data_IF_009503806639
#
_entry.id   IF_009503806639
#
_cell.length_a   1.000
_cell.length_b   1.000
_cell.length_c   1.000
_cell.angle_alpha   90.00
_cell.angle_beta   90.00
_cell.angle_gamma   90.00
#
_symmetry.space_group_name_H-M   'P 1'
#
loop_
_entity.id
_entity.type
_entity.pdbx_description
1 polymer ?
#
# COMPACT_ATOMS: atom_id res chain seq x y z
N UNK A 1 2.58 3.19 -25.37
CA UNK A 1 1.06 3.52 -25.81
C UNK A 1 -0.21 2.81 -24.98
N UNK A 2 0.09 1.50 -25.33
CA UNK A 2 -1.44 0.56 -24.83
C UNK A 2 -1.49 1.11 -23.18
N UNK A 3 -0.08 0.81 -22.50
CA UNK A 3 -0.19 0.59 -21.22
C UNK A 3 -0.89 1.91 -20.63
N UNK A 4 0.12 3.15 -21.16
CA UNK A 4 -0.55 4.70 -20.49
C UNK A 4 -2.01 4.61 -20.70
N UNK A 5 -2.81 4.33 -22.14
CA UNK A 5 -3.98 4.13 -22.38
C UNK A 5 -5.06 3.26 -21.09
N UNK A 6 -4.56 1.71 -20.65
CA UNK A 6 -5.11 1.38 -19.79
C UNK A 6 -4.95 1.72 -18.37
N UNK A 7 -4.01 2.81 -18.23
CA UNK A 7 -4.03 3.43 -16.69
C UNK A 7 -4.78 4.46 -17.05
N UNK A 8 -4.43 5.22 -17.95
CA UNK A 8 -5.53 6.51 -17.78
C UNK A 8 -7.36 5.58 -18.08
N UNK A 9 -7.26 4.95 -18.53
CA UNK A 9 -8.55 4.62 -18.38
C UNK A 9 -9.17 3.77 -16.82
N UNK A 10 -8.13 3.36 -16.32
CA UNK A 10 -8.29 2.46 -14.97
C UNK A 10 -8.54 4.03 -14.15
N UNK A 11 -7.88 5.00 -14.46
CA UNK A 11 -8.37 6.09 -13.57
C UNK A 11 -9.90 6.75 -13.71
N UNK A 12 -10.51 6.65 -15.09
CA UNK A 12 -11.51 7.09 -15.56
C UNK A 12 -12.86 6.02 -14.78
N UNK A 13 -12.39 4.65 -14.53
CA UNK A 13 -13.14 3.85 -14.06
C UNK A 13 -13.66 4.43 -12.50
N UNK A 14 -12.22 4.83 -11.87
CA UNK A 14 -12.33 4.93 -10.51
C UNK A 14 -13.01 6.23 -10.23
N UNK A 15 -12.66 7.03 -10.79
CA UNK A 15 -13.60 8.38 -11.02
C UNK A 15 -15.66 8.33 -10.87
N UNK A 16 -15.58 6.77 -12.08
CA UNK A 16 -16.96 7.19 -12.19
C UNK A 16 -17.39 5.75 -11.17
N UNK A 17 -16.80 5.26 -10.32
CA UNK A 17 -17.37 4.56 -9.49
C UNK A 17 -17.53 5.61 -7.90
N UNK A 18 -17.24 6.14 -8.23
CA UNK A 18 -17.51 7.55 -7.20
C UNK A 18 -16.17 8.10 -6.31
N UNK A 19 -15.00 7.79 -6.56
CA UNK A 19 -13.39 7.82 -6.18
C UNK A 19 -13.49 9.04 -6.93
N UNK A 20 -13.04 10.13 -6.29
CA UNK A 20 -12.65 11.14 -6.03
C UNK A 20 -11.44 11.66 -6.50
N UNK A 21 -10.80 11.09 -5.23
CA UNK A 21 -9.25 11.35 -5.55
C UNK A 21 -8.57 9.84 -4.72
N UNK A 22 -7.39 9.53 -5.34
CA UNK A 22 -6.76 8.42 -5.05
C UNK A 22 -4.86 8.53 -5.07
N UNK A 23 -4.59 7.67 -3.79
CA UNK A 23 -2.96 7.77 -3.94
C UNK A 23 -2.36 6.51 -4.59
N UNK A 24 -1.45 6.42 -5.33
CA UNK A 24 -0.88 5.29 -5.81
C UNK A 24 0.28 4.98 -5.38
N UNK A 25 0.48 4.00 -4.59
CA UNK A 25 1.82 3.31 -4.35
C UNK A 25 2.68 1.83 -4.56
N UNK A 26 2.90 2.02 -6.24
CA UNK A 26 3.43 1.52 -6.84
C UNK A 26 3.06 1.16 -8.57
N UNK A 27 3.83 1.83 -9.30
CA UNK A 27 3.48 1.97 -10.58
C UNK A 27 3.91 1.56 -11.98
N UNK A 28 3.75 1.58 -12.98
CA UNK A 28 4.71 1.41 -13.83
C UNK A 28 5.21 2.82 -14.77
N UNK A 29 6.27 2.65 -13.93
CA UNK A 29 7.56 3.74 -14.53
C UNK A 29 6.63 5.02 -13.94
N UNK A 30 6.70 5.77 -15.19
CA UNK A 30 6.03 7.50 -14.96
C UNK A 30 4.62 7.49 -15.12
N UNK A 31 3.92 6.36 -15.34
CA UNK A 31 2.74 6.84 -16.23
C UNK A 31 1.74 7.30 -14.94
N UNK A 32 1.94 7.26 -13.43
CA UNK A 32 0.84 8.09 -12.71
C UNK A 32 0.95 9.39 -12.59
N UNK A 33 2.27 9.92 -12.67
CA UNK A 33 2.64 11.48 -13.10
C UNK A 33 1.82 11.83 -14.07
N UNK A 34 2.29 11.47 -15.30
CA UNK A 34 1.73 11.29 -16.53
C UNK A 34 0.32 11.69 -16.56
N UNK A 35 -0.41 10.78 -16.20
CA UNK A 35 -2.20 10.48 -16.04
C UNK A 35 -2.52 11.49 -15.50
N UNK A 36 -2.07 11.89 -14.20
CA UNK A 36 -2.53 12.96 -12.97
C UNK A 36 -2.38 14.11 -13.51
N UNK A 37 -1.24 14.44 -14.56
CA UNK A 37 -1.01 16.05 -15.14
C UNK A 37 -1.91 15.84 -16.74
N UNK A 38 -1.89 15.53 -17.59
CA UNK A 38 -3.39 14.60 -18.60
C UNK A 38 -3.97 15.20 -17.70
N UNK A 39 -4.58 14.58 -17.02
CA UNK A 39 -6.42 15.03 -16.13
C UNK A 39 -6.17 15.96 -15.25
N UNK A 40 -4.92 16.89 -14.73
CA UNK A 40 -4.93 18.22 -14.09
C UNK A 40 -4.93 19.63 -15.43
N UNK A 41 -4.57 19.02 -16.34
CA UNK A 41 -4.83 19.87 -17.63
C UNK A 41 -5.57 19.80 -18.57
N UNK A 42 -6.93 18.70 -18.38
CA UNK A 42 -8.27 19.22 -19.19
C UNK A 42 -8.32 17.71 -20.18
N UNK A 43 -7.18 17.31 -20.09
CA UNK A 43 -6.77 15.78 -21.43
C UNK A 43 -7.16 14.91 -21.18
N UNK A 44 -7.62 14.32 -20.03
CA UNK A 44 -8.39 12.99 -19.86
C UNK A 44 -9.24 13.10 -18.47
N UNK A 45 -9.85 12.50 -18.06
CA UNK A 45 -11.21 12.39 -16.95
C UNK A 45 -10.33 11.07 -15.93
N UNK A 46 -10.81 11.85 -15.02
CA UNK A 46 -10.45 11.01 -13.59
C UNK A 46 -10.10 11.88 -12.45
N UNK A 47 -9.98 10.87 -11.18
CA UNK A 47 -10.02 11.55 -10.32
C UNK A 47 -8.53 12.08 -10.44
N UNK A 48 -8.31 13.67 -8.87
CA UNK A 48 -7.35 13.68 -8.58
C UNK A 48 -5.98 12.82 -8.08
N UNK A 49 -5.22 12.58 -8.31
CA UNK A 49 -4.11 11.69 -8.24
C UNK A 49 -3.06 12.27 -7.39
N UNK A 50 -2.78 11.27 -6.27
CA UNK A 50 -1.44 11.71 -5.34
C UNK A 50 -0.21 10.59 -6.32
N UNK A 51 0.80 10.97 -7.36
CA UNK A 51 1.80 10.25 -7.45
C UNK A 51 2.46 9.68 -7.15
N UNK A 52 3.00 8.04 -7.21
CA UNK A 52 4.04 6.96 -6.26
C UNK A 52 4.85 6.72 -7.46
N UNK A 53 4.51 6.70 -8.85
CA UNK A 53 5.35 5.83 -9.77
C UNK A 53 5.76 4.61 -9.18
N UNK A 54 6.77 4.32 -9.93
CA UNK A 54 7.55 3.14 -9.07
C UNK A 54 7.90 2.83 -8.03
N UNK A 55 7.38 1.96 -7.30
CA UNK A 55 8.04 1.89 -5.70
C UNK A 55 9.27 1.21 -5.68
N UNK A 56 9.95 1.35 -4.49
CA UNK A 56 11.45 1.06 -4.53
C UNK A 56 11.62 -0.40 -3.72
N UNK A 57 11.85 -1.68 -4.02
CA UNK A 57 12.11 -2.81 -3.66
C UNK A 57 13.53 -3.49 -3.26
N UNK A 58 13.99 -4.69 -3.32
CA UNK A 58 15.28 -5.11 -3.06
C UNK A 58 15.14 -6.14 -4.46
N UNK A 59 16.59 -6.82 -4.79
CA UNK A 59 16.53 -7.92 -5.41
C UNK A 59 15.80 -9.10 -4.53
N UNK A 60 15.02 -9.40 -5.40
CA UNK A 60 13.89 -10.90 -5.38
C UNK A 60 12.98 -10.60 -3.94
N UNK A 61 12.84 -8.79 -3.67
CA UNK A 61 11.97 -8.66 -2.94
C UNK A 61 10.54 -8.51 -3.34
N UNK A 62 9.39 -7.70 -3.11
CA UNK A 62 7.98 -7.93 -3.34
C UNK A 62 7.98 -6.82 -4.47
N UNK A 63 7.23 -7.44 -5.53
CA UNK A 63 7.11 -6.56 -7.12
C UNK A 63 8.45 -6.09 -7.82
N UNK A 64 9.76 -6.80 -7.26
CA UNK A 64 10.68 -6.12 -8.09
C UNK A 64 10.29 -6.59 -9.05
N UNK A 65 10.74 -5.35 -10.12
CA UNK A 65 10.92 -5.76 -11.88
C UNK A 65 9.64 -5.82 -12.35
N UNK A 66 8.24 -5.23 -11.48
CA UNK A 66 7.15 -4.90 -12.04
C UNK A 66 6.51 -3.50 -11.76
N UNK A 67 6.34 -3.50 -10.49
CA UNK A 67 5.93 -1.94 -10.01
C UNK A 67 6.80 -1.45 -9.31
N UNK A 68 7.63 -1.99 -9.19
CA UNK A 68 9.05 -1.80 -7.69
C UNK A 68 9.79 -1.93 -8.76
N UNK A 69 11.37 -0.75 -8.90
CA UNK A 69 12.63 -0.87 -8.81
C UNK A 69 12.82 -1.43 -7.99
N UNK A 70 14.35 -2.84 -8.28
CA UNK A 70 15.53 -3.43 -7.48
C UNK A 70 16.35 -2.55 -7.19
N UNK A 71 16.65 -1.90 -5.97
CA UNK A 71 17.68 -1.30 -5.53
C UNK A 71 18.49 -2.18 -4.57
N UNK A 72 19.85 -2.44 -5.48
CA UNK A 72 21.01 -3.62 -4.72
C UNK A 72 21.50 -3.06 -3.57
N UNK A 73 21.48 -1.87 -3.64
CA UNK A 73 22.67 -0.54 -2.56
C UNK A 73 21.68 -0.04 -2.17
N UNK A 74 22.28 0.74 -0.90
CA UNK A 74 21.29 2.55 -0.30
C UNK A 74 21.49 3.45 -1.46
N UNK A 75 22.50 3.30 -1.72
CA UNK A 75 22.88 4.57 -3.34
C UNK A 75 21.82 4.32 -4.32
N UNK A 76 21.75 3.06 -4.41
CA UNK A 76 20.47 2.75 -6.38
C UNK A 76 19.26 3.32 -5.34
N UNK A 77 18.78 2.92 -4.00
CA UNK A 77 17.51 3.19 -3.26
C UNK A 77 17.43 4.95 -3.40
N UNK A 78 18.42 5.64 -2.89
CA UNK A 78 18.89 7.00 -2.94
C UNK A 78 18.38 7.68 -4.36
N UNK A 79 19.28 7.05 -5.09
CA UNK A 79 18.89 7.66 -6.73
C UNK A 79 17.60 7.40 -7.18
N UNK A 80 16.40 6.47 -6.44
CA UNK A 80 15.77 6.26 -7.20
C UNK A 80 14.73 7.38 -6.36
N UNK A 81 14.92 8.06 -5.20
CA UNK A 81 14.26 8.66 -4.17
C UNK A 81 14.48 10.42 -5.33
N UNK A 82 15.95 10.73 -6.00
CA UNK A 82 16.56 11.90 -6.79
C UNK A 82 15.08 11.94 -8.02
N UNK A 83 15.54 10.59 -8.89
CA UNK A 83 14.43 10.16 -10.07
C UNK A 83 12.85 10.55 -9.34
N UNK A 84 12.71 10.38 -8.28
CA UNK A 84 11.32 10.66 -7.90
C UNK A 84 10.72 12.07 -8.33
N UNK A 85 11.53 12.34 -7.33
CA UNK A 85 11.94 14.01 -7.22
C UNK A 85 11.63 14.58 -8.71
N UNK A 86 12.36 14.55 -9.66
CA UNK A 86 12.22 14.77 -10.93
C UNK A 86 11.12 14.18 -11.70
N UNK A 87 10.39 13.42 -11.56
CA UNK A 87 9.37 12.77 -12.14
C UNK A 87 8.55 13.84 -11.04
N UNK A 88 8.12 14.48 -10.53
CA UNK A 88 7.46 15.60 -9.41
C UNK A 88 6.52 14.37 -8.59
N UNK A 89 7.07 13.01 -8.14
CA UNK A 89 6.04 12.67 -7.86
C UNK A 89 5.57 12.93 -6.03
N UNK A 90 4.56 12.46 -5.92
CA UNK A 90 3.58 13.34 -4.34
C UNK A 90 4.35 12.27 -3.24
N UNK A 91 4.93 11.47 -3.48
CA UNK A 91 5.19 10.27 -2.11
C UNK A 91 5.69 9.56 -2.98
N UNK A 92 6.96 8.84 -1.88
CA UNK A 92 7.68 7.54 -1.55
C UNK A 92 7.32 6.23 -1.68
N UNK A 93 7.42 5.00 -2.17
CA UNK A 93 6.75 4.18 -1.80
C UNK A 93 7.88 2.78 -1.53
N UNK A 94 7.94 2.67 -0.69
CA UNK A 94 8.56 0.49 -0.28
C UNK A 94 7.99 -0.09 -0.18
N UNK A 95 8.83 -1.40 -0.53
CA UNK A 95 8.70 -3.14 -0.65
C UNK A 95 9.49 -3.01 1.16
N UNK A 96 9.10 -3.17 1.66
CA UNK A 96 10.11 -3.61 2.53
C UNK A 96 9.75 -5.19 3.37
N UNK A 97 9.05 -5.88 2.86
CA UNK A 97 8.31 -7.57 3.31
C UNK A 97 7.97 -7.87 1.73
N UNK A 98 7.80 -9.07 1.88
CA UNK A 98 7.45 -10.11 0.67
C UNK A 98 5.99 -9.97 1.15
N UNK A 99 4.81 -10.67 0.36
CA UNK A 99 3.78 -10.37 0.08
C UNK A 99 3.48 -12.03 0.40
N UNK A 100 2.04 -11.94 0.48
CA UNK A 100 1.16 -13.67 0.04
C UNK A 100 1.90 -14.36 -1.65
N UNK A 101 2.17 -13.71 -2.60
CA UNK A 101 2.62 -14.17 -3.28
C UNK A 101 4.24 -14.77 -3.81
N UNK A 102 4.96 -13.54 -3.01
CA UNK A 102 6.39 -13.82 -2.65
C UNK A 102 6.59 -15.51 -1.91
N UNK A 103 5.87 -15.70 -0.83
CA UNK A 103 6.48 -16.64 -0.05
C UNK A 103 5.50 -18.56 -0.63
N UNK A 104 7.31 -18.57 -0.04
CA UNK A 104 7.91 -20.37 -0.56
C UNK A 104 7.03 -20.73 0.68
N UNK A 105 6.72 -20.62 2.45
CA UNK A 105 6.40 -21.71 2.99
C UNK A 105 5.24 -21.04 3.58
N UNK A 106 4.43 -21.96 4.25
CA UNK A 106 3.29 -21.42 5.47
C UNK A 106 3.63 -20.82 6.10
N UNK A 107 2.87 -19.78 6.67
CA UNK A 107 2.93 -19.17 7.99
C UNK A 107 3.97 -18.05 7.61
N UNK A 108 4.64 -17.33 5.95
CA UNK A 108 5.58 -16.78 6.72
C UNK A 108 5.43 -15.51 5.24
N UNK A 109 4.03 -15.03 5.39
CA UNK A 109 3.87 -14.35 4.38
C UNK A 109 4.35 -13.01 3.88
N UNK A 110 5.30 -12.35 5.07
CA UNK A 110 5.69 -11.18 4.69
C UNK A 110 7.33 -11.31 5.06
N UNK A 111 8.16 -12.25 4.80
CA UNK A 111 9.41 -11.81 5.34
C UNK A 111 10.38 -10.55 4.94
N UNK A 112 11.08 -10.34 6.02
CA UNK A 112 11.36 -9.12 5.76
C UNK A 112 12.19 -9.16 4.60
N UNK A 113 12.48 -8.30 3.56
CA UNK A 113 13.30 -7.98 2.49
C UNK A 113 14.71 -7.22 2.07
N UNK A 114 13.83 -5.89 2.67
CA UNK A 114 14.64 -4.82 2.78
C UNK A 114 15.13 -4.34 4.36
N UNK A 115 16.42 -4.17 4.35
CA UNK A 115 17.07 -3.76 5.48
C UNK A 115 17.17 -2.58 6.06
N UNK A 116 17.08 -2.82 7.52
CA UNK A 116 16.79 -1.42 8.20
C UNK A 116 17.47 0.07 7.93
N UNK A 117 18.35 -0.26 7.64
CA UNK A 117 19.46 0.30 7.05
C UNK A 117 18.80 1.10 5.40
N UNK A 118 18.47 0.85 4.76
CA UNK A 118 18.42 1.05 3.56
C UNK A 118 16.84 1.42 3.84
N UNK A 119 16.06 1.37 4.63
CA UNK A 119 14.31 2.06 5.40
C UNK A 119 14.96 3.46 5.82
N UNK A 120 15.81 2.95 6.58
CA UNK A 120 16.05 4.48 7.08
C UNK A 120 16.97 5.26 5.89
N UNK A 121 17.47 5.43 5.36
CA UNK A 121 18.27 6.14 4.46
C UNK A 121 17.27 6.70 3.31
N UNK A 122 16.52 5.84 2.85
CA UNK A 122 15.49 6.52 1.66
C UNK A 122 14.45 7.32 2.83
N UNK A 123 14.06 6.79 4.01
CA UNK A 123 12.95 8.07 4.98
C UNK A 123 13.73 9.37 4.83
N UNK A 124 14.91 8.91 5.50
CA UNK A 124 15.67 10.13 5.76
C UNK A 124 15.58 11.49 4.67
N UNK A 125 16.32 10.67 3.33
CA UNK A 125 16.65 11.64 1.86
C UNK A 125 15.10 11.92 1.73
N UNK A 126 13.78 11.13 1.53
CA UNK A 126 12.62 11.60 1.38
C UNK A 126 11.97 12.67 2.01
N UNK A 127 12.52 12.79 3.36
CA UNK A 127 12.02 14.14 4.23
C UNK A 127 12.49 15.12 3.89
N UNK A 128 13.68 14.98 3.61
CA UNK A 128 14.63 15.82 3.12
C UNK A 128 14.36 16.44 2.10
N UNK A 129 13.88 16.01 1.19
CA UNK A 129 12.90 16.27 0.21
C UNK A 129 11.65 16.75 0.22
N UNK A 130 11.01 16.23 1.47
CA UNK A 130 9.66 16.93 1.54
C UNK A 130 8.36 16.00 0.84
N UNK A 131 8.93 14.35 0.62
CA UNK A 131 8.40 13.80 1.04
C UNK A 131 7.81 12.84 2.07
N UNK A 132 6.59 12.38 2.29
CA UNK A 132 5.74 11.23 2.53
C UNK A 132 6.58 9.59 2.03
N UNK A 133 6.78 8.87 3.14
CA UNK A 133 6.98 7.06 2.82
C UNK A 133 5.69 6.43 3.17
N UNK A 134 5.45 5.60 2.22
CA UNK A 134 4.02 4.53 2.13
C UNK A 134 5.09 3.21 2.06
N UNK A 135 4.98 2.42 2.96
CA UNK A 135 5.44 1.25 3.07
C UNK A 135 4.38 -0.25 2.81
N UNK A 136 4.96 -1.28 2.14
CA UNK A 136 4.15 -2.85 2.04
C UNK A 136 4.79 -3.08 3.22
N UNK A 137 3.90 -3.53 3.69
CA UNK A 137 4.10 -4.59 5.16
C UNK A 137 3.30 -5.25 5.67
N UNK A 138 3.80 -6.50 5.39
CA UNK A 138 2.46 -8.16 5.92
C UNK A 138 3.23 -8.77 7.04
N UNK A 139 4.05 -8.30 7.97
CA UNK A 139 4.44 -8.72 9.25
C UNK A 139 4.69 -7.80 10.37
N UNK A 140 4.70 -8.53 11.53
CA UNK A 140 5.03 -7.06 12.59
C UNK A 140 6.48 -7.43 12.69
N UNK A 141 7.60 -7.75 12.20
CA UNK A 141 8.73 -7.29 11.98
C UNK A 141 9.00 -6.44 10.93
N UNK A 142 8.09 -6.31 9.45
CA UNK A 142 8.29 -5.12 8.82
C UNK A 142 7.71 -4.20 9.37
N UNK A 143 6.25 -4.23 10.09
CA UNK A 143 5.70 -2.79 10.90
C UNK A 143 6.73 -2.14 11.63
N UNK A 144 7.62 -2.85 12.34
CA UNK A 144 8.55 -2.53 13.39
C UNK A 144 9.56 -1.89 12.59
N UNK A 145 10.51 -2.49 11.58
CA UNK A 145 11.48 -2.14 10.95
C UNK A 145 10.85 -0.53 10.24
N UNK A 146 9.71 -0.28 9.68
CA UNK A 146 8.91 0.80 8.87
C UNK A 146 8.87 1.91 10.20
N UNK A 147 8.41 1.71 11.16
CA UNK A 147 8.20 2.98 12.09
C UNK A 147 9.37 3.25 12.44
N UNK A 148 10.30 1.94 13.24
CA UNK A 148 11.46 2.19 13.58
C UNK A 148 12.31 3.36 13.28
N UNK A 149 12.16 3.29 11.53
CA UNK A 149 12.92 3.87 10.29
C UNK A 149 11.66 5.16 10.23
N UNK A 150 11.13 5.85 10.50
CA UNK A 150 10.11 6.66 9.94
C UNK A 150 9.76 6.70 8.85
N UNK A 151 8.98 5.71 8.42
CA UNK A 151 7.43 5.93 7.40
C UNK A 151 6.73 6.49 8.03
N UNK A 152 5.92 6.74 7.20
CA UNK A 152 4.70 8.22 7.48
C UNK A 152 3.41 7.18 7.58
N UNK A 153 3.08 5.66 6.49
CA UNK A 153 1.97 5.38 6.31
C UNK A 153 2.44 4.30 6.66
N UNK A 154 1.77 2.17 6.98
CA UNK A 154 1.99 1.35 6.78
C UNK A 154 0.47 1.14 6.04
N UNK A 155 0.85 0.36 4.80
CA UNK A 155 0.30 -0.55 4.31
C UNK A 155 0.03 -1.86 3.95
N UNK A 156 -1.45 -2.33 4.36
CA UNK A 156 -1.81 -3.68 5.02
C UNK A 156 -1.62 -3.59 6.70
N UNK A 157 -0.35 -3.62 7.08
CA UNK A 157 -0.18 -4.01 8.36
C UNK A 157 -0.18 -5.68 9.08
N UNK A 158 0.14 -5.62 10.16
CA UNK A 158 0.63 -7.04 10.66
C UNK A 158 -0.03 -6.52 12.55
N UNK A 159 -0.06 -7.56 12.80
CA UNK A 159 -0.57 -7.70 14.40
C UNK A 159 1.04 -6.67 15.47
N UNK A 160 0.31 -5.67 16.03
CA UNK A 160 0.50 -5.00 16.76
C UNK A 160 1.18 -5.24 18.05
N UNK A 161 2.38 -4.69 18.51
CA UNK A 161 2.82 -5.20 20.08
C UNK A 161 2.68 -3.25 20.79
N UNK A 162 2.96 -3.18 21.70
CA UNK A 162 2.71 -1.99 22.79
C UNK A 162 3.82 -0.92 22.12
N UNK A 163 5.17 -1.34 21.92
CA UNK A 163 6.62 -0.50 21.22
C UNK A 163 5.56 0.33 19.41
N UNK A 164 4.86 -1.08 18.92
CA UNK A 164 4.72 -0.44 17.94
C UNK A 164 4.08 0.73 17.80
N UNK A 165 2.81 0.52 18.34
CA UNK A 165 1.40 0.85 19.07
C UNK A 165 1.88 2.75 19.38
N UNK A 166 2.74 2.83 20.07
CA UNK A 166 4.06 4.30 20.57
C UNK A 166 4.83 4.53 19.88
N UNK A 167 5.51 3.81 18.53
CA UNK A 167 5.82 4.31 17.01
C UNK A 167 5.28 4.89 16.43
N UNK A 168 3.79 4.39 16.16
CA UNK A 168 2.65 5.17 15.48
C UNK A 168 2.15 6.50 15.78
N UNK A 169 2.10 6.24 17.18
CA UNK A 169 1.51 7.49 17.94
C UNK A 169 3.10 8.59 17.57
N UNK A 170 4.01 7.85 18.20
CA UNK A 170 4.95 9.49 17.85
C UNK A 170 5.76 9.56 16.77
N UNK A 171 5.41 9.14 15.81
CA UNK A 171 5.53 9.17 14.52
C UNK A 171 4.47 9.62 13.16
N UNK A 172 3.51 9.72 14.33
CA UNK A 172 1.85 10.26 14.09
C UNK A 172 1.90 8.94 12.00
N UNK A 173 2.36 7.94 12.67
CA UNK A 173 1.91 7.29 11.30
C UNK A 173 0.38 7.38 10.67
N UNK A 174 0.71 6.99 9.76
CA UNK A 174 -1.28 6.04 9.66
C UNK A 174 -1.41 4.48 8.97
N UNK A 175 -1.94 4.04 9.50
CA UNK A 175 -2.46 2.73 8.56
C UNK A 175 -3.23 2.79 7.41
N UNK A 176 -2.80 2.33 6.92
CA UNK A 176 -4.11 2.03 5.23
C UNK A 176 -4.46 0.35 5.18
N UNK A 177 -5.50 -0.06 5.78
CA UNK A 177 -5.79 -1.17 5.87
C UNK A 177 -6.05 -1.72 4.33
N UNK A 178 -5.82 -2.77 3.64
CA UNK A 178 -5.96 -3.29 2.54
C UNK A 178 -6.78 -4.32 2.61
N UNK A 179 -8.10 -5.05 2.83
CA UNK A 179 -8.71 -6.09 3.23
C UNK A 179 -9.00 -6.85 1.70
N UNK A 180 -9.18 -6.26 1.12
CA UNK A 180 -9.82 -6.44 -0.81
C UNK A 180 -8.63 -7.32 -1.45
N UNK A 181 -7.27 -7.02 -1.06
CA UNK A 181 -6.61 -8.04 -1.80
C UNK A 181 -6.26 -9.82 -1.76
N UNK A 182 -6.16 -9.25 0.30
CA UNK A 182 -5.75 -10.55 1.19
C UNK A 182 -7.26 -11.21 1.30
N UNK A 183 -8.47 -10.84 1.12
CA UNK A 183 -9.43 -11.70 1.24
C UNK A 183 -10.03 -12.60 0.31
N UNK A 184 -9.78 -12.96 -1.16
CA UNK A 184 -10.05 -13.74 -2.18
C UNK A 184 -9.08 -15.19 -1.74
N UNK A 185 -7.25 -14.79 -1.43
CA UNK A 185 -6.85 -16.17 -1.05
C UNK A 185 -7.14 -16.91 0.26
N UNK A 186 -7.84 -15.40 1.45
CA UNK A 186 -8.44 -16.14 2.32
C UNK A 186 -9.07 -16.88 2.25
N UNK A 187 -10.86 -16.30 2.05
CA UNK A 187 -11.75 -17.01 1.69
C UNK A 187 -12.47 -18.23 0.49
N UNK A 188 -11.97 -17.63 -0.63
CA UNK A 188 -12.53 -18.43 -1.86
C UNK A 188 -11.77 -19.66 -2.08
N UNK A 189 -12.39 -20.41 -2.86
CA UNK A 189 -11.94 -22.08 -2.78
C UNK A 189 -10.76 -21.49 -3.92
N UNK A 190 -10.48 -22.67 -3.85
CA UNK A 190 -8.97 -22.69 -4.76
C UNK A 190 -9.03 -22.99 -6.35
N UNK A 191 -10.48 -23.32 -6.35
CA UNK A 191 -10.60 -23.47 -7.91
C UNK A 191 -10.37 -22.06 -8.37
N UNK A 192 -11.56 -21.36 -7.88
CA UNK A 192 -11.92 -19.79 -8.25
C UNK A 192 -10.64 -19.19 -8.35
N UNK A 193 -9.71 -19.26 -7.38
CA UNK A 193 -8.46 -18.48 -7.14
C UNK A 193 -7.28 -18.78 -7.98
N UNK A 194 -7.19 -20.22 -8.06
CA UNK A 194 -6.11 -20.78 -8.69
C UNK A 194 -5.24 -20.94 -7.61
N UNK A 195 -5.12 -20.45 -6.73
CA UNK A 195 -3.70 -20.33 -5.40
C UNK A 195 -3.28 -21.75 -5.17
N UNK A 196 -1.61 -21.65 -4.37
CA UNK A 196 -1.37 -23.00 -4.30
C UNK A 196 -1.94 -22.88 -2.55
N UNK A 197 -1.63 -23.80 -2.10
CA UNK A 197 -1.67 -24.41 -0.91
C UNK A 197 -0.79 -23.54 0.07
N UNK A 198 0.40 -22.61 -0.31
CA UNK A 198 1.25 -21.86 0.51
C UNK A 198 0.16 -20.79 0.43
N UNK A 199 -0.35 -19.99 -0.81
CA UNK A 199 -0.99 -19.08 -0.54
C UNK A 199 -2.24 -18.55 -0.37
N UNK A 200 -2.86 -19.89 -0.11
CA UNK A 200 -4.24 -19.66 0.40
C UNK A 200 -4.12 -19.72 2.07
N UNK A 201 -2.90 -20.64 2.73
CA UNK A 201 -2.87 -20.71 3.79
C UNK A 201 -2.02 -18.76 3.95
N UNK A 202 -1.29 -18.49 3.60
CA UNK A 202 -0.34 -17.31 3.63
C UNK A 202 -1.59 -16.01 3.32
N UNK A 203 -2.67 -16.13 2.14
CA UNK A 203 -3.58 -15.30 2.43
C UNK A 203 -4.41 -15.19 3.66
N UNK A 204 -4.51 -16.18 4.15
CA UNK A 204 -5.19 -16.35 5.85
C UNK A 204 -4.28 -15.80 6.63
N UNK A 205 -3.44 -16.01 6.43
CA UNK A 205 -2.55 -15.03 7.84
C UNK A 205 -2.54 -13.58 7.85
N UNK A 206 -2.36 -13.40 6.50
CA UNK A 206 -2.60 -11.80 6.23
C UNK A 206 -3.59 -10.89 6.57
N UNK A 207 -4.82 -11.71 5.73
CA UNK A 207 -5.74 -11.31 6.26
C UNK A 207 -6.43 -10.98 7.29
N UNK A 208 -6.05 -12.07 8.34
CA UNK A 208 -6.34 -11.85 9.73
C UNK A 208 -5.72 -10.99 10.31
N UNK A 209 -4.31 -10.47 10.07
CA UNK A 209 -3.36 -10.09 10.40
C UNK A 209 -3.53 -8.48 10.40
N UNK A 210 -4.06 -8.25 9.06
CA UNK A 210 -4.59 -6.47 8.61
C UNK A 210 -6.11 -6.17 9.77
N UNK A 211 -6.68 -7.53 9.82
CA UNK A 211 -7.71 -7.36 10.61
C UNK A 211 -7.69 -6.93 12.38
N UNK A 212 -6.16 -7.66 12.78
CA UNK A 212 -5.79 -7.47 14.02
C UNK A 212 -5.39 -6.29 14.17
N UNK A 213 -4.51 -6.12 13.14
CA UNK A 213 -4.09 -4.55 13.25
C UNK A 213 -4.81 -3.37 13.01
N UNK A 214 -5.66 -3.38 12.50
CA UNK A 214 -6.83 -2.31 12.78
C UNK A 214 -7.78 -2.67 13.75
N UNK A 215 -7.81 -3.51 14.48
CA UNK A 215 -8.33 -3.70 15.98
C UNK A 215 -7.80 -2.61 16.94
N UNK A 216 -6.26 -3.37 17.00
CA UNK A 216 -6.35 -2.62 17.42
C UNK A 216 -5.53 -1.16 17.33
N UNK A 217 -5.40 -0.79 16.25
CA UNK A 217 -4.97 0.61 15.96
C UNK A 217 -6.66 1.74 16.43
N UNK A 218 -7.65 0.56 15.95
CA UNK A 218 -8.72 1.82 17.13
C UNK A 218 -8.58 2.12 18.28
N UNK A 219 -8.65 1.06 19.12
CA UNK A 219 -8.50 0.33 20.31
C UNK A 219 -7.44 1.69 20.92
N UNK A 220 -6.56 2.22 20.11
CA UNK A 220 -5.30 2.96 20.36
C UNK A 220 -5.34 4.36 19.81
N UNK A 221 -6.37 4.42 19.02
CA UNK A 221 -6.47 6.09 18.09
C UNK A 221 -5.63 6.20 17.54
N UNK A 222 -4.30 5.39 16.57
CA UNK A 222 -3.92 5.10 15.59
C UNK A 222 -4.68 5.67 14.21
N UNK A 223 -4.78 6.78 13.88
CA UNK A 223 -5.37 6.73 12.31
C UNK A 223 -5.24 5.77 11.22
N UNK A 224 -6.66 5.61 11.22
CA UNK A 224 -6.96 4.51 10.17
C UNK A 224 -7.48 5.22 8.69
N UNK A 225 -6.94 5.06 7.95
CA UNK A 225 -7.54 5.16 5.93
C UNK A 225 -7.64 4.19 5.60
N UNK A 226 -8.48 3.65 4.53
CA UNK A 226 -9.02 2.69 3.54
C UNK A 226 -7.94 2.82 2.07
N UNK A 227 -7.69 1.74 1.78
CA UNK A 227 -7.24 1.48 0.59
C UNK A 227 -7.78 0.18 -0.44
N UNK A 228 -8.12 -0.08 -1.37
CA UNK A 228 -8.38 -1.38 -1.98
C UNK A 228 -7.42 -1.91 -2.73
N UNK A 229 -6.38 -1.34 -2.88
CA UNK A 229 -5.04 -2.38 -3.56
C UNK A 229 -5.42 -2.83 -5.14
N UNK A 230 -6.35 -1.55 -5.85
CA UNK A 230 -6.61 -1.76 -7.06
C UNK A 230 -5.27 -2.24 -7.90
N UNK A 231 -5.46 -3.13 -8.57
CA UNK A 231 -4.38 -4.12 -9.61
C UNK A 231 -3.84 -5.06 -9.19
N UNK A 232 -4.26 -5.75 -7.88
CA UNK A 232 -4.58 -6.85 -7.34
C UNK A 232 -5.41 -7.87 -8.07
N UNK A 233 -5.26 -9.11 -8.69
CA UNK A 233 -6.18 -10.19 -8.83
C UNK A 233 -7.60 -9.68 -7.83
N UNK A 234 -8.97 -10.42 -8.59
CA UNK A 234 -9.96 -9.47 -7.94
C UNK A 234 -10.16 -8.53 -7.45
N UNK A 235 -9.87 -7.30 -7.69
CA UNK A 235 -10.15 -6.88 -7.43
C UNK A 235 -9.92 -5.57 -8.47
N UNK A 236 -11.61 -4.74 -8.91
CA UNK A 236 -11.96 -3.85 -10.09
C UNK A 236 -11.63 -2.09 -9.68
N UNK A 237 -11.48 -1.30 -11.06
CA UNK A 237 -11.50 0.47 -10.26
C UNK A 237 -12.96 0.29 -10.11
N UNK A 238 -14.43 -0.36 -9.71
CA UNK A 238 -15.20 -0.50 -9.64
C UNK A 238 -15.65 -0.90 -8.10
N UNK A 239 -14.77 -1.03 -7.35
CA UNK A 239 -14.88 -1.94 -6.28
C UNK A 239 -14.64 -1.31 -5.22
N UNK A 240 -14.06 -0.25 -4.85
CA UNK A 240 -13.66 0.74 -3.92
C UNK A 240 -15.01 0.43 -2.44
N UNK A 241 -16.08 0.63 -3.26
CA UNK A 241 -17.17 0.25 -1.62
C UNK A 241 -16.94 -0.96 -1.09
N UNK A 242 -16.40 -2.08 -1.44
CA UNK A 242 -16.09 -3.60 -0.93
C UNK A 242 -15.21 -3.55 0.07
N UNK A 243 -14.29 -2.29 -0.31
CA UNK A 243 -13.59 -2.29 0.89
C UNK A 243 -14.03 -1.49 2.45
N UNK A 244 -14.78 -0.88 2.54
CA UNK A 244 -15.48 -0.34 3.25
C UNK A 244 -16.81 -0.85 3.56
N UNK A 245 -17.33 -2.32 2.82
CA UNK A 245 -18.20 -3.39 3.67
C UNK A 245 -17.42 -3.88 4.45
N UNK A 246 -16.27 -4.68 3.72
CA UNK A 246 -15.33 -5.50 4.59
C UNK A 246 -14.66 -5.10 5.93
N UNK A 247 -14.57 -3.73 5.86
CA UNK A 247 -14.13 -3.09 7.30
C UNK A 247 -15.05 -3.01 8.03
N UNK A 248 -16.40 -2.45 7.76
CA UNK A 248 -17.24 -2.48 8.32
C UNK A 248 -17.32 -4.49 9.12
N UNK A 249 -17.50 -5.15 7.66
CA UNK A 249 -18.29 -6.37 8.62
C UNK A 249 -16.89 -7.07 9.72
N UNK A 250 -15.63 -6.95 8.92
CA UNK A 250 -14.50 -7.86 9.77
C UNK A 250 -13.69 -7.27 11.17
N UNK A 251 -13.47 -5.70 11.08
CA UNK A 251 -13.04 -5.37 11.79
C UNK A 251 -14.06 -4.52 12.80
N UNK A 252 -15.61 -4.39 12.23
CA UNK A 252 -16.57 -3.97 13.34
C UNK A 252 -16.77 -2.79 14.12
N UNK A 253 -16.64 -2.05 12.76
CA UNK A 253 -17.03 -0.13 12.94
C UNK A 253 -17.96 -0.19 12.23
N UNK A 254 -18.71 1.03 12.58
CA UNK A 254 -19.98 1.75 11.81
C UNK A 254 -19.67 1.68 10.66
N UNK A 255 -20.58 1.81 9.78
CA UNK A 255 -20.61 2.41 8.57
C UNK A 255 -20.23 3.98 8.28
N UNK A 256 -20.84 4.69 8.85
CA UNK A 256 -19.90 6.23 9.26
C UNK A 256 -18.73 6.32 9.64
N UNK A 257 -18.40 5.39 10.63
CA UNK A 257 -16.40 5.61 10.48
C UNK A 257 -15.71 4.76 9.33
N UNK A 258 -15.97 4.22 8.38
CA UNK A 258 -16.01 3.29 7.32
C UNK A 258 -15.93 4.58 6.12
N UNK A 259 -16.80 5.40 6.14
CA UNK A 259 -16.78 6.37 5.13
C UNK A 259 -15.74 7.22 5.79
N UNK A 260 -15.62 7.82 7.10
CA UNK A 260 -15.02 8.89 7.55
C UNK A 260 -13.21 8.32 7.38
N UNK A 261 -13.34 6.83 7.40
CA UNK A 261 -11.48 6.40 6.70
C UNK A 261 -11.20 6.90 5.56
N UNK A 262 -12.55 6.53 4.77
CA UNK A 262 -12.44 6.57 3.32
C UNK A 262 -12.51 8.16 2.62
N UNK A 263 -12.68 9.28 3.34
CA UNK A 263 -12.75 10.37 3.30
C UNK A 263 -11.96 11.48 4.06
N UNK A 264 -12.44 11.53 4.90
CA UNK A 264 -11.73 12.83 5.73
C UNK A 264 -10.63 12.21 6.44
N UNK A 265 -10.61 11.11 6.95
CA UNK A 265 -9.07 11.26 7.72
C UNK A 265 -8.33 10.91 6.43
N UNK A 266 -8.64 10.01 5.06
CA UNK A 266 -7.78 9.62 3.86
C UNK A 266 -7.19 11.29 3.74
N UNK A 267 -7.66 12.31 3.35
CA UNK A 267 -7.49 13.62 2.92
C UNK A 267 -6.81 14.00 4.08
N UNK A 268 -6.70 13.53 5.36
CA UNK A 268 -5.17 14.24 6.63
C UNK A 268 -4.06 13.32 5.91
N UNK A 269 -4.12 12.41 5.67
CA UNK A 269 -3.06 11.46 5.23
C UNK A 269 -1.95 12.36 4.29
#
# INVERSE_FOLDING_TARGET
>A
AIAHNMVSGFAEMELLSGVTTIRTVGGIRDFDTRVRDEINCGKKRGPRILAGNEGISVPHGHMAGSVAIAAETIDDALLQVSKAKEQNVDLIKLMITGGVLDAKEKGVPGELKMAPEMVKAVCDKAHELGFKVAAHVESSDGVRVALENGVDSIEHGAKLDDHMIKLFKENHAFLCTTLSPALPYALFDRSITNASEVEQFNGKVVFDGIIECAKQALENDIPIVLGNDVGCPWITQYDFWRELYYFHKYVGVSNAYAIYCATLQAARM
#
